data_IF_136280447297
#
_entry.id   IF_136280447297
#
_cell.length_a   1.000
_cell.length_b   1.000
_cell.length_c   1.000
_cell.angle_alpha   90.00
_cell.angle_beta   90.00
_cell.angle_gamma   90.00
#
_symmetry.space_group_name_H-M   'P 1'
#
loop_
_entity.id
_entity.type
_entity.pdbx_description
1 polymer ?
#
# COMPACT_ATOMS: atom_id res chain seq x y z
N UNK A 1 -20.12 19.42 13.39
CA UNK A 1 -20.25 17.85 13.97
C UNK A 1 -19.17 17.06 12.59
N UNK A 2 -19.49 17.37 11.24
CA UNK A 2 -18.57 16.89 10.25
C UNK A 2 -17.08 17.00 9.66
N UNK A 3 -16.65 18.45 9.97
CA UNK A 3 -15.28 18.52 9.84
C UNK A 3 -14.17 17.54 10.85
N UNK A 4 -15.35 17.19 12.51
CA UNK A 4 -14.13 16.23 13.18
C UNK A 4 -14.57 14.97 12.64
N UNK A 5 -15.44 14.46 12.25
CA UNK A 5 -14.96 12.94 11.47
C UNK A 5 -14.21 13.14 10.16
N UNK A 6 -14.31 14.24 9.44
CA UNK A 6 -13.32 14.17 8.28
C UNK A 6 -11.39 14.47 9.00
N UNK A 7 -11.14 14.90 9.78
CA UNK A 7 -10.34 15.13 10.40
C UNK A 7 -10.08 13.29 11.19
N UNK A 8 -10.28 13.16 11.69
CA UNK A 8 -10.36 11.51 12.20
C UNK A 8 -10.38 10.39 11.32
N UNK A 9 -10.97 11.04 10.13
CA UNK A 9 -10.92 9.67 8.72
C UNK A 9 -9.85 10.04 8.40
N UNK A 10 -8.88 11.43 8.09
CA UNK A 10 -7.63 11.93 7.51
C UNK A 10 -6.58 11.26 8.22
N UNK A 11 -6.41 11.38 9.66
CA UNK A 11 -5.68 10.32 10.15
C UNK A 11 -5.41 9.23 10.18
N UNK A 12 -6.85 8.47 10.59
CA UNK A 12 -6.65 7.58 10.14
C UNK A 12 -6.01 6.59 8.88
N UNK A 13 -6.06 7.70 7.75
CA UNK A 13 -6.55 7.28 6.58
C UNK A 13 -4.62 6.98 6.25
N UNK A 14 -4.26 8.40 6.90
CA UNK A 14 -3.01 8.52 6.74
C UNK A 14 -1.92 7.52 7.97
N UNK A 15 -2.38 7.46 8.71
CA UNK A 15 -1.59 5.83 9.48
C UNK A 15 -2.12 4.69 8.74
N UNK A 16 -2.95 3.99 8.51
CA UNK A 16 -3.15 2.80 7.52
C UNK A 16 -2.46 2.95 6.58
N UNK A 17 -2.12 3.89 5.72
CA UNK A 17 -1.26 4.03 4.20
C UNK A 17 0.44 3.70 5.04
N UNK A 18 0.66 4.37 5.70
CA UNK A 18 2.23 4.33 6.25
C UNK A 18 2.39 2.41 6.74
N UNK A 19 1.60 2.18 8.08
CA UNK A 19 1.14 0.98 7.89
C UNK A 19 1.46 -0.18 6.94
N UNK A 20 0.76 0.17 5.56
CA UNK A 20 0.58 -0.67 4.91
C UNK A 20 1.79 -0.82 4.23
N UNK A 21 2.33 0.36 3.80
CA UNK A 21 3.89 0.17 2.80
C UNK A 21 4.90 -0.63 3.91
N UNK A 22 4.42 -0.48 5.24
CA UNK A 22 5.89 -1.28 6.14
C UNK A 22 5.20 -2.60 5.77
N UNK A 23 4.40 -3.34 5.97
CA UNK A 23 3.60 -4.55 5.96
C UNK A 23 3.69 -4.80 4.26
N UNK A 24 3.66 -4.04 3.39
CA UNK A 24 3.59 -4.67 2.10
C UNK A 24 5.36 -5.21 2.02
N UNK A 25 6.06 -4.59 2.41
CA UNK A 25 7.11 -4.56 1.97
C UNK A 25 7.78 -5.79 2.73
N UNK A 26 7.61 -6.06 3.97
CA UNK A 26 7.71 -7.23 4.77
C UNK A 26 7.01 -8.61 4.47
N UNK A 27 6.07 -8.22 3.87
CA UNK A 27 5.21 -9.37 3.32
C UNK A 27 5.39 -9.55 1.94
N UNK A 28 6.56 -9.09 1.14
CA UNK A 28 6.78 -9.21 -0.30
C UNK A 28 5.62 -8.78 -1.54
N UNK A 29 4.63 -7.95 -0.85
CA UNK A 29 3.60 -7.72 -1.46
C UNK A 29 3.94 -6.50 -2.91
N UNK A 30 2.85 -5.70 -3.19
CA UNK A 30 3.62 -4.84 -4.06
C UNK A 30 2.43 -3.12 -3.28
N UNK A 31 3.92 -2.49 -3.30
CA UNK A 31 3.84 -1.75 -1.91
C UNK A 31 2.55 -0.75 -2.23
N UNK A 32 2.81 -0.08 -4.25
CA UNK A 32 2.34 1.12 -4.50
C UNK A 32 0.33 1.03 -4.16
N UNK A 33 -0.01 -0.46 -4.38
CA UNK A 33 -1.54 -0.94 -4.42
C UNK A 33 -1.75 -0.94 -2.55
N UNK A 34 -1.21 -1.18 -2.05
CA UNK A 34 -1.24 -1.45 -0.64
C UNK A 34 -1.55 -0.12 0.27
N UNK A 35 -0.76 0.46 -0.50
CA UNK A 35 -0.41 2.11 -0.30
C UNK A 35 -1.82 2.97 -0.51
N UNK A 36 -2.00 2.83 -1.65
CA UNK A 36 -2.98 3.80 -2.14
C UNK A 36 -4.20 3.20 -1.91
N UNK A 37 -4.92 1.42 -1.62
CA UNK A 37 -6.11 1.23 -1.15
C UNK A 37 -5.96 1.46 0.57
N UNK A 38 -5.61 1.08 1.15
CA UNK A 38 -5.04 1.70 2.66
C UNK A 38 -5.22 2.99 2.42
N UNK A 39 -4.99 4.27 2.09
CA UNK A 39 -5.00 5.61 2.01
C UNK A 39 -6.56 6.11 1.73
N UNK A 40 -7.15 5.42 0.78
CA UNK A 40 -8.92 5.31 0.35
C UNK A 40 -9.93 4.83 1.07
N UNK A 41 -9.18 3.22 1.86
CA UNK A 41 -10.02 2.92 2.78
C UNK A 41 -9.18 2.78 4.21
N UNK A 42 -8.95 3.18 5.01
CA UNK A 42 -8.42 3.03 6.15
C UNK A 42 -8.57 1.40 6.63
N UNK A 43 -9.50 0.79 6.71
CA UNK A 43 -9.76 -0.47 7.61
C UNK A 43 -9.05 -1.64 5.97
N UNK A 44 -8.79 -1.30 4.92
CA UNK A 44 -7.85 -2.37 3.92
C UNK A 44 -6.94 -2.98 4.80
N UNK A 45 -6.08 -2.08 5.38
CA UNK A 45 -4.58 -2.43 6.42
C UNK A 45 -4.81 -3.80 7.19
N UNK A 46 -6.12 -3.72 7.63
CA UNK A 46 -6.57 -5.39 8.10
C UNK A 46 -6.10 -6.75 7.15
N UNK A 47 -6.62 -6.87 5.43
CA UNK A 47 -6.52 -7.35 4.87
C UNK A 47 -5.37 -7.56 5.16
N UNK A 48 -4.38 -7.04 4.46
CA UNK A 48 -2.72 -7.15 4.78
C UNK A 48 -1.64 -7.77 5.56
N UNK A 49 -2.66 -7.39 6.86
CA UNK A 49 -2.33 -7.90 8.19
C UNK A 49 -2.72 -9.48 7.60
N UNK A 50 -3.77 -10.11 7.55
CA UNK A 50 -4.01 -11.08 7.51
C UNK A 50 -3.38 -11.94 6.46
N UNK A 51 -2.97 -11.55 5.14
CA UNK A 51 -2.20 -12.18 4.10
C UNK A 51 -0.91 -13.10 4.27
N UNK A 52 -0.80 -13.46 3.79
CA UNK A 52 0.66 -14.63 4.60
C UNK A 52 1.66 -13.92 3.50
N UNK A 53 2.70 -13.84 3.74
CA UNK A 53 4.10 -13.07 2.89
C UNK A 53 4.09 -14.24 2.02
N UNK A 54 4.08 -13.23 1.03
CA UNK A 54 4.29 -13.46 -0.70
C UNK A 54 5.61 -14.38 -0.88
N UNK A 55 5.76 -16.00 -1.07
CA UNK A 55 7.20 -16.73 -1.02
C UNK A 55 7.25 -16.62 -2.98
N UNK A 56 8.44 -16.14 -3.09
CA UNK A 56 8.53 -15.99 -4.28
C UNK A 56 9.45 -14.69 -4.74
N UNK A 57 9.29 -14.37 -6.29
CA UNK A 57 9.89 -12.81 -6.69
C UNK A 57 8.53 -11.95 -6.41
N UNK A 58 8.96 -11.04 -6.20
CA UNK A 58 8.20 -10.11 -6.26
C UNK A 58 7.26 -9.51 -7.34
N UNK A 59 6.11 -9.50 -6.95
CA UNK A 59 5.60 -8.67 -8.15
C UNK A 59 6.10 -7.07 -8.74
N UNK A 60 6.70 -7.15 -9.55
CA UNK A 60 7.45 -6.07 -9.56
C UNK A 60 6.58 -5.37 -10.45
N UNK A 61 6.17 -4.04 -10.21
CA UNK A 61 5.63 -3.31 -10.89
C UNK A 61 6.20 -2.86 -12.35
N UNK A 62 5.31 -2.99 -13.77
CA UNK A 62 5.76 -3.04 -14.66
C UNK A 62 6.19 -1.39 -14.57
N UNK A 63 7.28 -1.29 -15.36
CA UNK A 63 8.36 -0.34 -15.55
C UNK A 63 7.10 1.04 -16.17
N UNK A 64 7.44 2.18 -15.26
CA UNK A 64 6.82 3.12 -15.39
C UNK A 64 7.10 3.65 -16.98
N UNK A 65 8.40 3.80 -17.32
CA UNK A 65 8.98 4.26 -18.45
C UNK A 65 9.19 3.24 -19.77
N UNK A 66 8.32 2.76 -20.81
CA UNK A 66 8.77 1.92 -22.07
C UNK A 66 10.18 1.65 -22.47
N UNK A 67 10.85 3.13 -22.64
CA UNK A 67 12.36 3.68 -22.62
C UNK A 67 13.47 2.53 -21.55
N UNK A 68 13.01 2.44 -20.11
CA UNK A 68 13.22 2.16 -19.21
C UNK A 68 14.18 -0.07 -19.24
N UNK A 69 13.86 -0.41 -20.31
CA UNK A 69 14.38 -1.76 -21.13
C UNK A 69 15.41 -1.15 -22.10
N UNK A 70 16.30 -0.41 -22.72
CA UNK A 70 16.63 -0.07 -23.44
C UNK A 70 18.30 0.55 -22.70
N UNK A 71 18.32 -0.12 -21.51
CA UNK A 71 19.64 0.19 -21.29
C UNK A 71 20.18 -0.87 -20.14
N UNK A 72 21.15 -2.53 -21.33
CA UNK A 72 21.65 -3.02 -21.06
C UNK A 72 22.48 -3.41 -22.40
#
# INVERSE_FOLDING_TARGET
MALKYIVIWGVLSIAAAILAGILAGVKNRNYSFWVAWSFVCPPMVLFLVFLPRLEGRRPRSAPLDPDDRIET
#
